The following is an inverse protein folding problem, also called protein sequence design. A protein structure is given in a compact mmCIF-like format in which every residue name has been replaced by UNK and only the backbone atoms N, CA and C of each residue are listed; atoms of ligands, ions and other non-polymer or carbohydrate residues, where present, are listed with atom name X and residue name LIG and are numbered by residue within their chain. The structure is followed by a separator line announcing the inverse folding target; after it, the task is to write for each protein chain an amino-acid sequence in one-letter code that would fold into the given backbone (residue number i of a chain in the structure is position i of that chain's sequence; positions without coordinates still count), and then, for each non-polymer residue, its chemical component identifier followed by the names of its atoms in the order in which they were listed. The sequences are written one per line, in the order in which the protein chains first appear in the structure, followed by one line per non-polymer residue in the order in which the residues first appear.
data_IF_100263552638
#
_entry.id   IF_100263552638
#
_cell.length_a   1.000
_cell.length_b   1.000
_cell.length_c   1.000
_cell.angle_alpha   90.00
_cell.angle_beta   90.00
_cell.angle_gamma   90.00
#
_symmetry.space_group_name_H-M   'P 1'
#
loop_
_entity.id
_entity.type
_entity.pdbx_description
1 polymer ?
#
# COMPACT_ATOMS: atom_id res chain seq x y z
N UNK A 1 0.45 -14.33 6.33
CA UNK A 1 0.25 -13.19 6.17
C UNK A 1 -0.23 -12.47 4.78
N UNK A 2 -1.45 -11.28 4.62
CA UNK A 2 -1.52 -10.95 3.16
C UNK A 2 -1.11 -9.31 3.18
N UNK A 3 -0.14 -9.12 2.23
CA UNK A 3 0.20 -7.59 2.21
C UNK A 3 -0.36 -7.09 1.22
N UNK A 4 -0.57 -6.10 0.98
CA UNK A 4 -1.45 -5.11 0.19
C UNK A 4 -0.18 -4.19 -0.35
N UNK A 5 0.25 -4.02 -1.73
CA UNK A 5 1.09 -3.47 -2.24
C UNK A 5 0.79 -2.78 -3.24
N UNK A 6 1.19 -1.31 -3.47
CA UNK A 6 0.64 -0.85 -4.81
C UNK A 6 1.67 -0.30 -5.28
N UNK A 7 1.84 -0.77 -6.97
CA UNK A 7 2.91 -0.68 -7.64
C UNK A 7 2.76 0.15 -9.09
N UNK A 8 3.30 0.70 -9.97
CA UNK A 8 3.41 1.02 -11.47
C UNK A 8 3.43 -0.66 -12.13
N UNK A 9 3.68 -0.49 -13.65
CA UNK A 9 3.77 -1.84 -13.85
C UNK A 9 5.81 -2.31 -14.10
N UNK A 10 6.50 -1.04 -13.82
CA UNK A 10 7.39 -1.14 -13.53
C UNK A 10 7.84 -1.79 -12.38
N UNK A 11 7.01 -2.03 -11.51
CA UNK A 11 7.45 -2.52 -9.84
C UNK A 11 7.61 -1.31 -9.45
N UNK A 12 8.04 -0.52 -9.34
CA UNK A 12 8.22 0.83 -8.67
C UNK A 12 7.02 1.31 -7.47
N UNK A 13 7.12 1.51 -6.53
CA UNK A 13 5.79 1.32 -5.64
C UNK A 13 5.92 3.24 -5.58
N UNK A 14 4.56 3.37 -6.03
CA UNK A 14 4.24 4.65 -5.94
C UNK A 14 3.29 5.20 -5.39
N UNK A 15 2.54 6.53 -4.98
CA UNK A 15 1.14 6.60 -4.51
C UNK A 15 0.16 5.70 -4.67
N UNK A 16 -0.84 5.82 -4.00
CA UNK A 16 -1.97 4.51 -4.41
C UNK A 16 -2.93 5.21 -5.43
N UNK A 17 -2.98 6.60 -5.99
CA UNK A 17 -3.79 7.31 -7.20
C UNK A 17 -2.77 6.85 -8.43
N UNK A 18 -1.25 6.89 -8.42
CA UNK A 18 -0.11 6.87 -9.23
C UNK A 18 0.39 4.97 -9.62
N UNK A 19 -0.22 4.16 -8.48
CA UNK A 19 -0.60 2.56 -9.14
C UNK A 19 -1.04 2.42 -9.98
N UNK A 20 -1.13 1.49 -11.05
CA UNK A 20 -1.78 0.96 -11.65
C UNK A 20 -2.16 -0.43 -11.41
N UNK A 21 -1.13 -1.10 -10.10
CA UNK A 21 -1.68 -2.43 -9.66
C UNK A 21 -1.40 -2.62 -8.40
N UNK A 22 -2.33 -3.29 -7.93
CA UNK A 22 -2.48 -4.35 -6.29
C UNK A 22 -2.31 -4.79 -5.96
N UNK A 23 -1.24 -5.87 -5.71
CA UNK A 23 -0.61 -6.56 -5.66
C UNK A 23 -0.86 -7.17 -4.32
N UNK A 24 -1.72 -8.33 -4.04
CA UNK A 24 -1.98 -9.17 -2.80
C UNK A 24 -0.80 -9.89 -2.64
N UNK A 25 0.11 -9.93 -1.83
CA UNK A 25 1.19 -11.21 -1.65
C UNK A 25 1.11 -11.88 0.29
N UNK A 26 0.80 -13.25 -0.15
CA UNK A 26 0.73 -13.95 0.62
C UNK A 26 1.98 -14.41 0.98
N UNK A 27 2.52 -14.40 2.29
CA UNK A 27 3.57 -14.46 2.70
C UNK A 27 3.30 -16.53 2.83
N UNK A 28 2.06 -16.67 3.53
CA UNK A 28 2.65 -18.12 4.04
C UNK A 28 2.32 -19.45 3.00
N UNK A 29 1.53 -18.61 1.96
CA UNK A 29 1.15 -19.44 0.53
C UNK A 29 2.78 -19.04 -0.67
N UNK A 30 3.46 -18.01 -0.06
CA UNK A 30 4.06 -17.76 -1.39
C UNK A 30 3.57 -17.51 -2.33
N UNK A 31 2.51 -16.37 -2.90
CA UNK A 31 1.71 -16.42 -3.92
C UNK A 31 1.14 -14.82 -4.02
N UNK A 32 1.30 -14.64 -5.05
CA UNK A 32 0.89 -13.20 -5.60
C UNK A 32 -0.26 -12.87 -6.03
N UNK A 33 -1.56 -12.34 -6.10
CA UNK A 33 -2.12 -11.85 -6.52
C UNK A 33 -2.73 -10.05 -6.99
N UNK A 34 -2.57 -10.00 -8.60
CA UNK A 34 -2.98 -9.21 -8.64
C UNK A 34 -4.00 -8.59 -9.15
N UNK A 35 -4.27 -7.06 -8.71
CA UNK A 35 -5.59 -6.63 -9.18
C UNK A 35 -5.39 -4.94 -10.06
N UNK A 36 -6.03 -4.49 -10.78
CA UNK A 36 -6.30 -3.44 -11.35
C UNK A 36 -6.47 -2.17 -10.43
N UNK A 37 -6.33 -1.30 -10.42
CA UNK A 37 -6.40 -0.21 -8.87
C UNK A 37 -6.98 0.78 -9.94
N UNK A 38 -8.47 0.78 -9.39
CA UNK A 38 -9.81 1.71 -9.91
C UNK A 38 -9.02 3.10 -9.72
N UNK A 39 -8.02 3.23 -8.57
CA UNK A 39 -8.24 4.80 -8.32
C UNK A 39 -6.43 5.07 -9.15
N UNK A 40 -6.53 4.35 -10.12
CA UNK A 40 -5.02 4.92 -10.84
C UNK A 40 -6.01 5.93 -11.29
N UNK A 41 -4.78 7.17 -11.73
CA UNK A 41 -5.29 8.39 -12.75
C UNK A 41 -6.62 9.12 -12.55
N UNK A 42 -7.49 8.24 -10.98
CA UNK A 42 -8.42 9.42 -10.97
C UNK A 42 -8.44 10.62 -10.24
N UNK A 43 -8.85 11.76 -10.55
CA UNK A 43 -8.65 12.85 -10.00
C UNK A 43 -10.01 13.30 -9.57
N UNK A 44 -10.66 14.30 -8.84
CA UNK A 44 -10.38 13.88 -7.23
C UNK A 44 -10.64 12.57 -6.72
N UNK A 45 -10.14 11.99 -5.93
CA UNK A 45 -10.34 10.92 -4.64
C UNK A 45 -9.44 9.49 -4.90
N UNK A 46 -8.45 9.35 -5.96
CA UNK A 46 -7.91 8.35 -6.70
C UNK A 46 -7.10 7.43 -5.29
N UNK A 47 -6.47 8.31 -4.25
CA UNK A 47 -6.35 7.33 -3.04
C UNK A 47 -7.15 6.74 -2.45
N UNK A 48 -8.33 7.32 -2.35
CA UNK A 48 -9.22 7.00 -1.65
C UNK A 48 -10.49 5.68 -1.89
N UNK A 49 -10.48 5.82 -3.75
CA UNK A 49 -10.63 4.77 -4.52
C UNK A 49 -10.20 3.74 -4.25
N UNK A 50 -8.51 3.77 -4.42
CA UNK A 50 -7.89 2.81 -4.38
C UNK A 50 -7.55 1.84 -2.98
N UNK A 51 -7.53 3.09 -1.91
CA UNK A 51 -7.93 2.30 -0.74
C UNK A 51 -8.94 1.87 -0.35
N UNK A 52 -10.50 2.30 -1.01
CA UNK A 52 -11.89 1.10 -0.32
C UNK A 52 -11.66 0.08 -1.36
N UNK A 53 -10.75 0.19 -2.26
CA UNK A 53 -10.78 -1.45 -3.12
C UNK A 53 -9.46 -2.67 -1.92
N UNK A 54 -8.76 -2.09 -1.56
CA UNK A 54 -7.65 -2.37 -0.66
C UNK A 54 -7.99 -3.05 0.75
N UNK A 55 -9.21 -2.56 1.12
CA UNK A 55 -9.79 -2.86 1.87
C UNK A 55 -10.46 -3.87 1.88
N UNK A 56 -11.54 -3.90 0.43
CA UNK A 56 -12.49 -4.64 0.03
C UNK A 56 -11.31 -6.01 0.17
N UNK A 57 -10.11 -6.11 -0.46
CA UNK A 57 -9.12 -7.21 -0.77
C UNK A 57 -9.05 -8.30 0.67
N UNK A 58 -9.13 -7.03 2.19
CA UNK A 58 -8.83 -7.60 3.63
C UNK A 58 -7.82 -8.40 3.17
N UNK A 59 -6.83 -7.70 2.97
CA UNK A 59 -5.18 -7.41 3.62
C UNK A 59 -5.13 -7.66 5.10
N UNK A 60 -4.34 -8.17 5.50
CA UNK A 60 -3.53 -7.59 7.02
C UNK A 60 -2.74 -6.41 7.35
N UNK A 61 -2.09 -6.20 6.09
CA UNK A 61 -1.35 -5.16 6.14
C UNK A 61 -1.18 -4.31 4.72
N UNK A 62 -0.36 -3.34 5.11
CA UNK A 62 -0.68 -2.48 3.19
C UNK A 62 1.18 -2.10 3.44
N UNK A 63 1.64 -1.63 1.99
CA UNK A 63 3.35 -1.29 2.51
C UNK A 63 2.91 0.18 2.40
N UNK A 64 3.61 0.74 3.01
CA UNK A 64 3.31 2.32 2.92
C UNK A 64 4.67 3.21 2.81
N UNK A 65 4.84 4.26 1.93
CA UNK A 65 6.47 5.33 2.19
C UNK A 65 5.80 6.31 2.40
N UNK A 66 6.93 7.54 2.06
CA UNK A 66 6.42 8.80 2.65
C UNK A 66 5.81 9.44 0.92
N UNK A 67 4.65 10.55 1.02
CA UNK A 67 3.74 10.59 0.34
C UNK A 67 2.69 9.75 -0.99
N UNK A 68 2.69 8.60 0.34
CA UNK A 68 1.93 7.09 -0.61
C UNK A 68 0.39 7.78 -0.33
N UNK A 69 0.15 8.21 0.57
CA UNK A 69 -1.24 8.22 1.04
C UNK A 69 -1.55 9.91 1.17
N UNK A 70 -3.15 9.68 1.09
CA UNK A 70 -3.49 11.13 1.72
C UNK A 70 -4.23 11.13 3.25
N UNK A 71 -4.66 12.27 3.81
CA UNK A 71 -5.12 12.59 4.68
C UNK A 71 -6.45 11.21 4.94
N UNK A 72 -7.28 11.21 3.48
CA UNK A 72 -8.69 10.97 3.66
C UNK A 72 -8.29 9.15 3.60
N UNK A 73 -7.51 8.40 2.85
CA UNK A 73 -7.31 7.32 2.98
C UNK A 73 -6.40 7.02 4.09
N UNK A 74 -5.97 7.84 4.67
CA UNK A 74 -5.29 7.26 6.26
C UNK A 74 -6.07 6.91 7.08
N UNK A 75 -7.55 7.61 7.36
CA UNK A 75 -8.80 7.83 7.78
C UNK A 75 -9.56 6.86 7.52
N UNK A 76 -9.24 6.27 6.25
CA UNK A 76 -10.72 5.24 6.22
C UNK A 76 -9.62 3.70 6.85
N UNK A 77 -8.62 3.70 6.48
CA UNK A 77 -7.74 2.46 7.20
C UNK A 77 -7.25 2.44 8.32
N UNK A 78 -6.98 3.39 8.90
CA UNK A 78 -6.57 3.37 10.19
C UNK A 78 -7.36 2.01 11.53
N UNK A 79 -6.88 0.95 12.22
CA UNK A 79 -7.63 0.59 12.96
C UNK A 79 -8.43 -0.56 12.01
N UNK A 80 -8.02 -0.38 10.50
CA UNK A 80 -8.26 -2.06 9.39
C UNK A 80 -7.37 -2.76 9.05
N UNK A 81 -6.44 -2.19 8.97
CA UNK A 81 -5.70 -2.62 8.64
C UNK A 81 -3.88 -2.25 8.95
N UNK A 82 -3.11 -3.31 9.25
CA UNK A 82 -1.28 -2.25 9.19
C UNK A 82 -0.89 -2.16 8.34
N UNK A 83 0.11 -0.87 8.74
CA UNK A 83 1.21 -0.13 8.11
C UNK A 83 2.09 -0.96 8.00
N UNK A 84 3.08 -1.07 6.82
CA UNK A 84 4.18 -1.47 6.45
C UNK A 84 5.68 -0.58 5.94
N UNK A 85 5.76 0.34 7.09
CA UNK A 85 7.11 1.17 6.79
C UNK A 85 7.90 0.61 6.06
N UNK A 86 8.21 1.18 4.18
CA UNK A 86 9.04 0.88 3.73
C UNK A 86 9.83 1.87 2.77
N UNK A 87 11.17 2.32 2.93
CA UNK A 87 11.70 3.06 2.20
C UNK A 87 12.40 2.74 1.10
N UNK A 88 12.38 1.33 0.24
CA UNK A 88 12.74 1.36 -0.74
C UNK A 88 11.60 1.82 -1.83
N UNK A 89 12.14 1.54 -3.19
CA UNK A 89 11.35 2.21 -4.31
C UNK A 89 10.77 0.81 -5.30
N UNK A 90 11.04 -0.37 -5.04
CA UNK A 90 10.70 -1.41 -6.00
C UNK A 90 9.74 -2.42 -5.18
N UNK A 91 9.33 -3.26 -5.53
CA UNK A 91 8.97 -4.36 -5.33
C UNK A 91 9.94 -5.21 -4.98
N UNK A 92 10.93 -5.15 -6.09
CA UNK A 92 12.14 -6.61 -5.70
C UNK A 92 12.85 -5.92 -4.52
N UNK A 93 12.91 -4.52 -3.95
CA UNK A 93 13.46 -4.34 -2.55
C UNK A 93 12.60 -4.83 -1.38
N UNK A 94 11.40 -4.96 -1.94
CA UNK A 94 10.59 -5.16 -0.71
C UNK A 94 10.01 -6.65 -0.42
N UNK A 95 10.43 -7.58 -1.24
CA UNK A 95 10.27 -9.13 -1.57
C UNK A 95 11.09 -10.03 -0.25
N UNK A 96 12.16 -9.52 -0.51
CA UNK A 96 13.63 -9.88 0.12
C UNK A 96 13.24 -9.46 2.06
N UNK A 97 12.53 -8.95 1.99
CA UNK A 97 12.27 -8.24 3.60
C UNK A 97 10.76 -8.75 3.75
N UNK A 98 9.87 -9.38 3.39
CA UNK A 98 8.37 -10.00 3.55
C UNK A 98 8.89 -10.99 4.51
N UNK A 99 9.48 -12.19 4.40
CA UNK A 99 9.72 -12.92 5.52
C UNK A 99 9.76 -12.42 6.86
N UNK A 100 10.30 -10.59 6.92
CA UNK A 100 10.61 -10.34 8.42
C UNK A 100 10.00 -8.84 8.51
N UNK A 101 8.35 -8.76 7.60
CA UNK A 101 7.73 -7.91 7.44
C UNK A 101 7.06 -7.13 8.87
N UNK A 102 7.20 -8.73 9.42
CA UNK A 102 6.56 -8.03 10.93
C UNK A 102 7.43 -7.14 11.39
N UNK A 103 8.63 -7.07 11.83
CA UNK A 103 9.55 -6.04 12.19
C UNK A 103 9.37 -4.58 12.34
N UNK A 104 8.74 -4.24 10.87
CA UNK A 104 8.30 -2.92 10.34
C UNK A 104 6.56 -2.80 10.05
N UNK A 105 5.96 -3.54 10.49
CA UNK A 105 4.25 -3.41 11.07
C UNK A 105 4.08 -2.44 12.11
N UNK A 106 3.08 -1.32 12.01
CA UNK A 106 2.67 -0.42 13.04
C UNK A 106 1.53 -0.32 12.67
N UNK A 107 0.52 -0.16 13.84
CA UNK A 107 -0.95 0.29 13.95
C UNK A 107 -0.76 1.50 13.37
N UNK A 108 0.04 2.53 13.09
CA UNK A 108 -0.39 3.73 12.73
C UNK A 108 1.23 4.77 12.29
N UNK A 109 0.97 5.38 11.47
CA UNK A 109 1.92 6.07 10.52
C UNK A 109 2.47 7.57 10.68
N UNK A 110 3.58 8.13 10.40
CA UNK A 110 3.87 9.41 10.70
C UNK A 110 3.18 9.85 9.96
N UNK A 111 2.79 11.34 10.09
CA UNK A 111 2.14 12.51 9.01
C UNK A 111 2.64 13.01 7.55
N UNK A 112 3.96 12.38 7.87
CA UNK A 112 4.94 12.80 6.38
C UNK A 112 4.57 11.52 5.37
N UNK A 113 3.59 10.05 5.81
CA UNK A 113 3.08 9.22 5.01
C UNK A 113 1.79 9.42 4.59
N UNK A 114 1.03 10.87 4.99
CA UNK A 114 -0.50 10.70 4.58
C UNK A 114 -0.84 12.20 4.19
N UNK A 115 1.06 12.99 4.45
CA UNK A 115 0.23 14.71 4.34
C UNK A 115 0.49 14.72 2.51
N UNK A 116 -0.47 15.72 2.05
CA UNK A 116 -0.37 16.08 0.73
C UNK A 116 0.56 17.66 1.05
N UNK A 117 2.07 17.59 0.85
CA UNK A 117 2.76 18.48 0.71
C UNK A 117 1.63 19.75 -0.26
N UNK A 118 1.48 20.94 0.64
CA UNK A 118 0.59 22.02 -0.53
C UNK A 118 1.50 22.99 -1.65
#
# INVERSE_FOLDING_TARGET
MKIAVVHGKDDNLTPLDLGEIISIVDTDEKKITQYQNPGYERVPGGKEIAMATILRLKPDAIVVKEGMMCPGSYRMSVGRIKYALFDGETLDDLLPKMDNINEILTDDIPPDVYREDE
#
